data_IF_013079494377
#
_entry.id   IF_013079494377
#
_cell.length_a   1.000
_cell.length_b   1.000
_cell.length_c   1.000
_cell.angle_alpha   90.00
_cell.angle_beta   90.00
_cell.angle_gamma   90.00
#
_symmetry.space_group_name_H-M   'P 1'
#
loop_
_entity.id
_entity.type
_entity.pdbx_description
1 polymer ?
#
# COMPACT_ATOMS: atom_id res chain seq x y z
N UNK A 1 0.09 13.42 -13.93
CA UNK A 1 1.11 13.07 -13.18
C UNK A 1 2.43 14.15 -12.91
N UNK A 2 2.78 14.58 -11.63
CA UNK A 2 4.07 15.99 -12.29
C UNK A 2 4.75 15.38 -12.38
N UNK A 3 5.64 16.00 -13.67
CA UNK A 3 6.81 15.24 -14.37
C UNK A 3 7.56 15.11 -13.30
N UNK A 4 8.53 15.77 -12.79
CA UNK A 4 9.06 15.48 -11.79
C UNK A 4 9.08 14.34 -11.26
N UNK A 5 7.99 13.56 -10.70
CA UNK A 5 7.74 11.90 -10.21
C UNK A 5 7.35 11.00 -11.12
N UNK A 6 7.21 11.82 -12.60
CA UNK A 6 7.17 10.86 -13.82
C UNK A 6 8.61 10.12 -14.15
N UNK A 7 9.80 11.61 -14.14
CA UNK A 7 10.76 12.01 -15.13
C UNK A 7 12.46 11.25 -13.99
N UNK A 8 12.03 12.06 -13.03
CA UNK A 8 12.98 12.20 -12.07
C UNK A 8 12.69 11.14 -10.97
N UNK A 9 11.73 11.20 -10.37
CA UNK A 9 11.99 10.17 -9.19
C UNK A 9 11.52 8.73 -9.64
N UNK A 10 11.41 8.35 -10.81
CA UNK A 10 11.13 6.86 -11.39
C UNK A 10 10.49 6.22 -9.97
N UNK A 11 9.69 6.90 -9.38
CA UNK A 11 8.16 6.51 -8.59
C UNK A 11 7.61 6.10 -9.51
N UNK A 12 6.96 6.58 -10.66
CA UNK A 12 6.12 6.68 -11.52
C UNK A 12 6.22 5.02 -11.93
N UNK A 13 4.84 4.40 -12.61
CA UNK A 13 4.69 3.27 -13.09
C UNK A 13 2.95 3.47 -13.89
N UNK A 14 2.98 3.17 -15.12
CA UNK A 14 2.00 3.21 -15.65
C UNK A 14 0.14 1.95 -15.15
N UNK A 15 -0.38 2.95 -15.29
CA UNK A 15 -2.11 2.25 -15.33
C UNK A 15 -1.75 0.55 -15.20
N UNK A 16 -1.79 0.19 -16.60
CA UNK A 16 -1.49 -1.37 -17.13
C UNK A 16 -0.84 -1.97 -15.76
N UNK A 17 0.17 -1.23 -15.56
CA UNK A 17 1.65 -1.76 -14.80
C UNK A 17 0.80 -1.87 -13.09
N UNK A 18 0.16 -0.76 -12.98
CA UNK A 18 0.05 -0.89 -11.66
C UNK A 18 -1.15 -2.34 -11.39
N UNK A 19 -1.65 -2.47 -12.04
CA UNK A 19 -3.12 -3.19 -12.62
C UNK A 19 -2.20 -4.92 -12.70
N UNK A 20 -1.82 -5.12 -12.81
CA UNK A 20 -0.99 -5.99 -13.03
C UNK A 20 0.13 -6.31 -11.43
N UNK A 21 0.33 -5.71 -10.92
CA UNK A 21 0.72 -5.53 -9.33
C UNK A 21 -0.41 -5.56 -8.55
N UNK A 22 -1.55 -5.09 -8.47
CA UNK A 22 -2.40 -5.11 -8.07
C UNK A 22 -3.05 -6.87 -8.02
N UNK A 23 -3.22 -7.42 -9.30
CA UNK A 23 -3.73 -8.48 -9.63
C UNK A 23 -2.62 -9.83 -8.91
N UNK A 24 -1.57 -9.39 -9.23
CA UNK A 24 -0.27 -10.58 -8.08
C UNK A 24 -0.55 -10.27 -6.80
N UNK A 25 -0.92 -9.32 -6.14
CA UNK A 25 -1.31 -9.12 -4.61
C UNK A 25 -2.85 -10.19 -4.35
N UNK A 26 -3.53 -10.26 -5.13
CA UNK A 26 -4.73 -10.77 -5.21
C UNK A 26 -4.59 -12.73 -5.52
N UNK A 27 -3.65 -12.88 -5.96
CA UNK A 27 -3.95 -13.89 -6.50
C UNK A 27 -2.53 -15.24 -6.69
N UNK A 28 -1.34 -14.11 -6.47
CA UNK A 28 -0.27 -14.76 -6.60
C UNK A 28 0.46 -15.69 -4.85
N UNK A 29 0.12 -16.77 -5.21
CA UNK A 29 0.86 -17.87 -3.29
C UNK A 29 1.84 -17.63 -2.74
N UNK A 30 2.79 -16.36 -3.20
CA UNK A 30 4.13 -16.26 -2.34
C UNK A 30 3.46 -15.02 -1.54
N UNK A 31 2.69 -14.02 -1.98
CA UNK A 31 2.28 -12.62 -1.04
C UNK A 31 0.88 -13.24 -0.73
N UNK A 32 0.59 -14.08 0.37
CA UNK A 32 -0.44 -14.21 1.13
C UNK A 32 -0.24 -13.91 2.68
N UNK A 33 0.73 -13.31 2.57
CA UNK A 33 0.83 -12.90 4.16
C UNK A 33 -0.17 -11.73 4.37
N UNK A 34 -0.54 -11.85 5.42
CA UNK A 34 -1.51 -10.77 6.26
C UNK A 34 -0.57 -9.76 6.75
N UNK A 35 -1.12 -8.54 7.04
CA UNK A 35 -0.69 -7.12 8.00
C UNK A 35 0.84 -6.72 7.43
N UNK A 36 1.03 -7.18 5.92
CA UNK A 36 1.85 -6.42 5.47
C UNK A 36 2.14 -5.36 4.22
N UNK A 37 2.49 -4.44 4.23
CA UNK A 37 2.65 -3.61 3.18
C UNK A 37 3.39 -4.42 1.99
N UNK A 38 2.76 -4.47 1.00
CA UNK A 38 3.42 -5.19 -0.28
C UNK A 38 4.10 -3.63 -0.97
N UNK A 39 5.41 -3.59 -1.38
CA UNK A 39 6.00 -2.76 -2.29
C UNK A 39 6.86 -3.39 -3.60
N UNK A 40 6.79 -2.55 -4.43
CA UNK A 40 7.76 -2.80 -5.48
C UNK A 40 9.20 -1.78 -6.02
N UNK A 41 9.96 -2.30 -6.41
CA UNK A 41 11.41 -1.79 -6.85
C UNK A 41 11.13 -1.48 -8.28
N UNK A 42 12.15 -1.08 -9.08
CA UNK A 42 12.48 -1.17 -10.81
C UNK A 42 13.25 -2.68 -10.52
N UNK A 43 14.05 -3.43 -9.64
CA UNK A 43 15.04 -4.09 -10.17
C UNK A 43 14.58 -5.58 -9.17
N UNK A 44 13.70 -5.42 -8.26
CA UNK A 44 13.21 -7.31 -7.57
C UNK A 44 11.65 -7.09 -8.27
N UNK A 45 11.65 -8.40 -7.60
CA UNK A 45 10.02 -8.96 -7.33
C UNK A 45 9.68 -8.02 -6.26
N UNK A 46 8.10 -8.42 -5.89
CA UNK A 46 7.63 -7.61 -4.32
C UNK A 46 8.40 -7.82 -3.32
N UNK A 47 8.66 -6.77 -2.52
CA UNK A 47 8.76 -7.40 -0.99
C UNK A 47 7.88 -6.72 0.05
N UNK A 48 8.30 -6.64 1.27
CA UNK A 48 7.80 -6.55 2.35
C UNK A 48 8.19 -5.17 3.09
N UNK A 49 7.66 -4.14 2.95
CA UNK A 49 7.90 -2.71 3.20
C UNK A 49 7.77 -2.11 4.27
N UNK A 50 8.79 -1.61 4.94
CA UNK A 50 9.02 -1.15 6.42
C UNK A 50 8.00 0.23 6.45
N UNK A 51 7.31 0.12 7.27
CA UNK A 51 5.91 1.32 7.54
C UNK A 51 6.44 2.35 8.52
N UNK A 52 6.33 3.64 8.15
CA UNK A 52 6.49 4.56 9.40
C UNK A 52 6.35 4.62 10.77
N UNK A 53 6.63 4.74 11.58
CA UNK A 53 6.65 4.88 12.81
C UNK A 53 5.15 5.30 13.15
N UNK A 54 4.64 5.94 12.38
CA UNK A 54 2.54 6.69 12.47
C UNK A 54 1.72 5.82 11.69
N UNK A 55 2.35 5.24 10.41
CA UNK A 55 1.39 4.31 10.20
C UNK A 55 1.46 2.80 11.00
N UNK A 56 2.72 2.46 11.79
CA UNK A 56 2.30 1.45 12.49
C UNK A 56 2.11 1.84 13.86
N UNK A 57 1.49 2.77 14.73
CA UNK A 57 0.93 3.21 15.98
C UNK A 57 -0.38 2.38 15.93
N UNK A 58 -0.28 1.70 16.40
CA UNK A 58 -1.74 0.37 16.99
C UNK A 58 -2.62 1.16 17.66
N UNK A 59 -2.44 2.23 18.30
CA UNK A 59 -3.23 2.87 19.29
C UNK A 59 -4.50 4.20 18.36
N UNK A 60 -3.26 4.85 17.77
CA UNK A 60 -4.00 5.69 16.53
C UNK A 60 -4.72 4.94 15.29
N UNK A 61 -4.60 3.95 15.32
CA UNK A 61 -5.41 3.01 14.21
C UNK A 61 -6.58 2.64 14.90
N UNK A 62 -6.41 1.98 16.40
CA UNK A 62 -7.31 2.02 16.74
C UNK A 62 -8.89 3.21 17.01
N UNK A 63 -8.07 4.08 17.13
CA UNK A 63 -9.05 5.49 17.45
C UNK A 63 -9.18 5.94 16.28
N UNK A 64 -8.95 5.78 15.16
CA UNK A 64 -9.26 6.07 13.64
C UNK A 64 -10.33 4.96 13.34
N UNK A 65 -10.44 4.07 13.46
CA UNK A 65 -11.75 3.10 13.51
C UNK A 65 -12.58 3.35 14.62
N UNK A 66 -12.78 4.07 15.59
CA UNK A 66 -13.78 3.98 16.57
C UNK A 66 -14.35 5.13 16.17
N UNK A 67 -13.68 6.78 16.02
CA UNK A 67 -14.52 7.23 14.79
C UNK A 67 -14.73 7.47 13.87
N UNK A 68 -14.50 6.86 12.64
CA UNK A 68 -14.88 6.46 11.74
C UNK A 68 -16.17 5.23 11.69
N UNK A 69 -16.03 4.56 12.19
CA UNK A 69 -17.34 3.75 12.37
C UNK A 69 -18.62 4.81 12.74
N UNK A 70 -18.44 5.81 13.58
CA UNK A 70 -19.52 6.95 13.94
C UNK A 70 -19.89 7.88 13.36
N UNK A 71 -18.99 7.98 12.24
CA UNK A 71 -19.08 9.03 11.20
C UNK A 71 -19.38 8.21 10.29
N UNK A 72 -19.81 7.24 9.62
CA UNK A 72 -20.43 6.15 8.23
C UNK A 72 -21.55 5.86 9.37
N UNK A 73 -22.29 5.72 10.60
CA UNK A 73 -23.00 5.38 11.09
C UNK A 73 -23.37 3.62 11.47
N UNK A 74 -22.49 3.23 11.24
CA UNK A 74 -21.76 1.70 12.10
C UNK A 74 -21.79 1.49 13.28
N UNK A 75 -21.87 2.52 14.21
CA UNK A 75 -21.89 2.57 15.48
C UNK A 75 -22.93 3.73 16.31
#
# INVERSE_FOLDING_TARGET
>A
FPPFQKYITKGYVSETESGKRLAQVVSDPSLTKSGVYWSWNKDSASFENQLSEEASDAEKARKVWEVSEKLVGLA
#
